data_IF_604593881952
#
_entry.id   IF_604593881952
#
_cell.length_a   1.000
_cell.length_b   1.000
_cell.length_c   1.000
_cell.angle_alpha   90.00
_cell.angle_beta   90.00
_cell.angle_gamma   90.00
#
_symmetry.space_group_name_H-M   'P 1'
#
loop_
_entity.id
_entity.type
_entity.pdbx_description
1 polymer ?
#
# COMPACT_ATOMS: atom_id res chain seq x y z
N UNK A 1 7.19 4.14 -11.49
CA UNK A 1 5.71 3.93 -10.65
C UNK A 1 5.47 5.50 -9.84
N UNK A 2 4.33 6.08 -9.24
CA UNK A 2 3.87 6.87 -8.79
C UNK A 2 3.90 6.61 -7.62
N UNK A 3 4.21 6.74 -5.76
CA UNK A 3 3.39 5.97 -5.09
C UNK A 3 3.19 7.11 -4.27
N UNK A 4 1.95 7.21 -3.29
CA UNK A 4 1.62 8.45 -2.38
C UNK A 4 0.90 7.64 -0.99
N UNK A 5 1.72 8.10 0.06
CA UNK A 5 0.89 7.24 1.10
C UNK A 5 0.01 8.34 1.96
N UNK A 6 -1.07 7.87 2.35
CA UNK A 6 -2.84 8.79 3.12
C UNK A 6 -2.61 8.16 4.22
N UNK A 7 -3.30 8.98 4.98
CA UNK A 7 -4.03 8.44 5.87
C UNK A 7 -5.73 7.76 5.77
N UNK A 8 -6.01 7.21 6.35
CA UNK A 8 -7.53 6.55 6.13
C UNK A 8 -8.71 8.00 5.90
N UNK A 9 -8.28 8.51 6.44
CA UNK A 9 -9.01 10.03 6.72
C UNK A 9 -8.97 10.38 5.21
N UNK A 10 -8.02 10.21 4.51
CA UNK A 10 -7.83 10.64 3.05
C UNK A 10 -9.20 10.44 2.10
N UNK A 11 -9.72 9.02 2.50
CA UNK A 11 -10.37 8.04 1.70
C UNK A 11 -12.12 8.28 2.32
N UNK A 12 -12.02 8.33 3.53
CA UNK A 12 -13.55 8.49 4.13
C UNK A 12 -14.09 10.12 4.09
N UNK A 13 -12.67 10.59 3.90
CA UNK A 13 -13.67 12.12 3.17
C UNK A 13 -14.06 12.46 1.88
N UNK A 14 -13.99 11.49 1.11
CA UNK A 14 -14.24 10.94 -0.22
C UNK A 14 -15.43 9.85 -0.60
N UNK A 15 -15.53 9.22 0.30
CA UNK A 15 -16.47 7.85 0.18
C UNK A 15 -17.83 8.42 -0.11
N UNK A 16 -18.13 7.40 -1.22
CA UNK A 16 -19.38 7.63 -1.98
C UNK A 16 -19.55 9.24 -2.90
N UNK A 17 -18.25 9.76 -3.41
CA UNK A 17 -18.04 11.36 -4.09
C UNK A 17 -17.75 11.11 -5.27
N UNK A 18 -18.10 11.66 -6.29
CA UNK A 18 -17.59 11.33 -7.51
C UNK A 18 -16.07 11.58 -7.94
N UNK A 19 -15.01 12.24 -6.63
CA UNK A 19 -13.83 11.95 -6.45
C UNK A 19 -13.01 10.48 -6.11
N UNK A 20 -14.01 9.69 -5.12
CA UNK A 20 -13.53 8.21 -5.41
C UNK A 20 -13.65 7.45 -6.68
N UNK A 21 -14.72 7.28 -7.31
CA UNK A 21 -14.89 7.21 -8.83
C UNK A 21 -13.46 7.24 -9.40
N UNK A 22 -13.32 8.92 -9.44
CA UNK A 22 -12.10 9.25 -10.37
C UNK A 22 -11.01 8.86 -10.08
N UNK A 23 -10.74 8.64 -8.96
CA UNK A 23 -9.19 8.12 -7.95
C UNK A 23 -9.16 6.56 -8.55
N UNK A 24 -10.27 5.86 -8.19
CA UNK A 24 -10.09 4.24 -9.02
C UNK A 24 -10.11 4.26 -10.43
N UNK A 25 -10.60 5.12 -11.04
CA UNK A 25 -10.00 5.38 -12.17
C UNK A 25 -8.73 5.42 -13.04
N UNK A 26 -8.10 5.88 -11.50
CA UNK A 26 -6.86 6.57 -12.66
C UNK A 26 -6.05 5.97 -11.12
N UNK A 27 -5.61 4.96 -10.28
CA UNK A 27 -5.09 4.79 -9.42
C UNK A 27 -5.47 3.47 -9.50
N UNK A 28 -4.26 2.48 -8.79
CA UNK A 28 -4.51 1.25 -7.72
C UNK A 28 -4.20 1.51 -6.65
N UNK A 29 -5.32 1.20 -5.33
CA UNK A 29 -5.16 1.56 -4.03
C UNK A 29 -5.39 0.07 -3.40
N UNK A 30 -3.87 0.48 -2.32
CA UNK A 30 -4.21 -0.54 -1.43
C UNK A 30 -4.42 0.26 -0.18
N UNK A 31 -5.83 -0.44 0.46
CA UNK A 31 -6.74 -0.10 1.79
C UNK A 31 -6.42 -1.22 2.68
N UNK A 32 -6.00 -0.80 3.88
CA UNK A 32 -5.32 -1.30 4.93
C UNK A 32 -6.25 -1.48 6.09
N UNK A 33 -6.92 -2.13 6.42
CA UNK A 33 -7.70 -2.72 8.24
C UNK A 33 -7.21 -2.65 8.69
N UNK A 34 -7.70 -2.79 10.05
CA UNK A 34 -7.11 -2.97 11.47
C UNK A 34 -8.15 -4.46 11.26
N UNK A 35 -7.90 -5.45 12.43
CA UNK A 35 -8.43 -6.65 12.94
C UNK A 35 -9.61 -6.45 13.33
N UNK A 36 -9.86 -5.43 14.57
CA UNK A 36 -10.73 -5.11 15.38
C UNK A 36 -10.39 -3.29 15.68
N UNK A 37 -11.50 -2.91 16.55
CA UNK A 37 -11.99 -1.60 17.00
C UNK A 37 -12.61 -0.98 15.83
N UNK A 38 -12.45 0.42 15.00
CA UNK A 38 -13.07 1.09 14.75
C UNK A 38 -12.88 1.12 13.05
N UNK A 39 -11.58 0.74 12.81
CA UNK A 39 -11.04 0.77 11.00
C UNK A 39 -11.13 -0.79 10.33
N UNK A 40 -12.40 -1.68 10.58
CA UNK A 40 -12.26 -2.87 10.14
C UNK A 40 -13.01 -2.92 8.96
N UNK A 41 -13.47 -1.97 8.43
CA UNK A 41 -14.09 -1.71 7.20
C UNK A 41 -13.34 -0.93 6.20
N UNK A 42 -13.16 -1.22 4.94
CA UNK A 42 -12.71 -0.57 4.01
C UNK A 42 -13.10 0.99 3.85
N UNK A 43 -12.68 2.09 3.57
CA UNK A 43 -13.91 3.63 3.63
C UNK A 43 -14.20 3.64 2.22
N UNK A 44 -14.55 2.35 1.55
CA UNK A 44 -15.16 3.25 0.29
C UNK A 44 -16.15 2.67 0.52
N UNK A 45 -17.18 3.16 -0.86
CA UNK A 45 -18.44 2.66 -1.23
C UNK A 45 -18.36 1.94 -1.29
N UNK A 46 -20.16 0.88 -1.47
CA UNK A 46 -20.13 -0.17 -1.95
C UNK A 46 -19.84 -0.82 -3.15
N UNK A 47 -19.93 0.10 -4.18
CA UNK A 47 -19.74 0.08 -5.47
C UNK A 47 -18.62 0.24 -5.77
N UNK A 48 -17.53 0.96 -5.45
CA UNK A 48 -16.23 1.02 -4.86
C UNK A 48 -15.55 -0.11 -5.09
N UNK A 49 -15.92 -1.45 -3.58
CA UNK A 49 -15.37 -2.32 -3.25
C UNK A 49 -14.91 -3.70 -4.52
N UNK A 50 -15.67 -3.37 -5.55
CA UNK A 50 -15.75 -4.12 -6.49
C UNK A 50 -14.96 -3.83 -7.70
N UNK A 51 -13.99 -2.86 -7.32
CA UNK A 51 -13.43 -2.19 -8.60
C UNK A 51 -11.83 -2.91 -8.57
N UNK A 52 -11.77 -3.36 -9.93
CA UNK A 52 -10.16 -4.02 -9.94
C UNK A 52 -9.03 -3.65 -9.37
N UNK A 53 -9.38 -2.05 -9.58
CA UNK A 53 -8.23 -0.98 -9.25
C UNK A 53 -8.32 -1.29 -7.46
N UNK A 54 -8.80 -1.66 -6.68
CA UNK A 54 -8.61 -0.94 -5.37
C UNK A 54 -8.81 -2.41 -4.60
N UNK A 55 -7.41 -3.10 -3.53
CA UNK A 55 -7.03 -4.27 -2.91
C UNK A 55 -7.32 -3.46 -1.46
N UNK A 56 -8.17 -4.54 -0.80
CA UNK A 56 -8.25 -4.62 0.68
C UNK A 56 -7.48 -5.97 1.23
N UNK A 57 -6.73 -5.45 2.10
CA UNK A 57 -6.11 -5.99 3.20
C UNK A 57 -6.50 -5.93 4.77
N UNK A 58 -6.72 -6.74 5.70
CA UNK A 58 -6.82 -6.73 7.03
C UNK A 58 -5.55 -7.31 7.91
N UNK A 59 -4.48 -6.16 8.14
CA UNK A 59 -3.43 -6.76 9.48
C UNK A 59 -3.41 -5.68 10.36
N UNK A 60 -2.42 -5.49 11.45
CA UNK A 60 -2.58 -4.55 12.30
C UNK A 60 -1.36 -4.02 12.07
N UNK A 61 -0.91 -2.88 13.17
CA UNK A 61 0.55 -2.43 13.12
C UNK A 61 1.17 -3.09 14.13
N UNK A 62 1.58 -4.23 13.62
CA UNK A 62 2.21 -5.18 14.91
C UNK A 62 3.58 -5.80 14.43
N UNK A 63 4.84 -6.27 15.51
CA UNK A 63 5.67 -6.63 14.58
C UNK A 63 6.02 -8.21 15.80
N UNK A 64 4.68 -8.79 16.25
CA UNK A 64 4.63 -9.66 17.38
C UNK A 64 3.38 -10.23 17.09
N UNK A 65 3.05 -11.09 17.96
CA UNK A 65 1.46 -12.17 17.70
C UNK A 65 0.25 -11.41 18.24
N UNK A 66 0.37 -10.08 18.83
CA UNK A 66 -0.47 -9.45 19.85
C UNK A 66 -1.79 -9.14 19.17
N UNK A 67 -1.77 -9.25 17.69
CA UNK A 67 -2.86 -9.02 16.40
C UNK A 67 -2.67 -9.95 15.27
N UNK A 68 -3.69 -9.30 14.58
CA UNK A 68 -3.01 -10.08 12.86
C UNK A 68 -2.32 -9.69 12.31
N UNK A 69 -0.97 -10.74 12.06
CA UNK A 69 0.11 -10.21 11.25
C UNK A 69 0.16 -10.17 9.94
N UNK A 70 0.59 -9.11 9.09
CA UNK A 70 1.12 -9.24 7.45
C UNK A 70 1.43 -10.27 7.64
N UNK A 71 1.33 -10.71 6.21
CA UNK A 71 1.92 -12.64 6.08
C UNK A 71 2.48 -12.86 4.98
N UNK A 72 3.14 -14.01 4.36
CA UNK A 72 3.72 -14.05 2.84
C UNK A 72 2.32 -13.96 1.81
N UNK A 73 1.12 -14.36 2.64
CA UNK A 73 -0.20 -14.06 1.37
C UNK A 73 -0.28 -12.27 0.84
N UNK A 74 -0.09 -11.70 2.09
CA UNK A 74 -0.54 -10.58 2.03
C UNK A 74 0.34 -10.07 0.73
N UNK A 75 1.61 -9.95 1.15
CA UNK A 75 2.75 -9.65 0.08
C UNK A 75 2.77 -10.34 -1.01
N UNK A 76 2.68 -10.92 -1.15
CA UNK A 76 2.17 -11.36 -2.78
C UNK A 76 1.48 -10.95 -3.43
N UNK A 77 -0.27 -10.95 -2.55
CA UNK A 77 -1.46 -9.81 -3.39
C UNK A 77 -0.73 -8.94 -3.55
N UNK A 78 -0.16 -8.07 -2.93
CA UNK A 78 0.11 -6.70 -3.00
C UNK A 78 1.00 -6.54 -4.49
N UNK A 79 1.90 -7.30 -4.67
CA UNK A 79 3.52 -7.23 -5.88
C UNK A 79 2.18 -7.75 -7.12
N UNK A 80 1.04 -8.98 -7.02
CA UNK A 80 0.46 -9.68 -8.03
C UNK A 80 -0.28 -7.89 -8.97
N UNK A 81 -1.10 -7.30 -7.72
CA UNK A 81 -2.31 -6.10 -7.62
C UNK A 81 -1.00 -5.15 -8.59
N UNK A 82 0.21 -5.07 -8.07
CA UNK A 82 0.59 -3.70 -9.06
C UNK A 82 2.15 -3.96 -9.97
N UNK A 83 1.61 -5.76 -10.30
CA UNK A 83 2.85 -6.17 -11.63
C UNK A 83 3.03 -5.87 -12.73
N UNK A 84 2.00 -5.00 -13.04
CA UNK A 84 2.51 -4.21 -14.26
C UNK A 84 2.44 -3.41 -14.64
N UNK A 85 3.00 -2.42 -13.48
CA UNK A 85 3.19 -0.98 -13.06
C UNK A 85 2.67 0.15 -14.38
N UNK A 86 1.11 -0.03 -14.52
CA UNK A 86 0.24 0.44 -15.21
C UNK A 86 -0.24 2.00 -15.10
N UNK A 87 -0.28 1.48 -13.34
CA UNK A 87 -1.03 3.08 -12.69
C UNK A 87 0.31 3.73 -11.73
N UNK A 88 -0.28 4.86 -11.22
CA UNK A 88 0.31 5.19 -9.51
C UNK A 88 -0.68 4.31 -8.86
N UNK A 89 0.18 4.47 -7.69
CA UNK A 89 -0.58 3.46 -6.43
C UNK A 89 -0.84 4.53 -5.29
N UNK A 90 -1.99 4.19 -4.18
CA UNK A 90 -2.12 5.30 -3.56
C UNK A 90 -2.19 3.90 -1.88
N UNK A 91 -1.35 3.98 -1.14
CA UNK A 91 -1.68 3.34 -0.14
C UNK A 91 -1.99 4.08 1.07
N UNK A 92 -3.31 3.02 1.45
CA UNK A 92 -3.57 3.62 3.49
C UNK A 92 -3.64 3.40 4.32
N UNK A 93 -3.79 3.02 5.64
CA UNK A 93 -3.71 2.32 7.01
C UNK A 93 -4.43 3.36 7.76
N UNK A 94 -4.21 3.42 8.59
CA UNK A 94 -5.05 4.42 10.20
C UNK A 94 -4.39 5.61 9.81
N UNK A 95 -3.30 5.90 9.93
CA UNK A 95 -2.36 6.94 10.18
C UNK A 95 -1.77 7.22 8.60
N UNK A 96 -1.53 6.19 8.06
CA UNK A 96 -0.69 6.50 6.75
C UNK A 96 0.86 7.10 7.29
N UNK A 97 1.45 6.45 7.70
CA UNK A 97 2.81 6.15 8.68
C UNK A 97 3.54 5.03 8.56
N UNK A 98 3.17 3.98 9.21
CA UNK A 98 3.68 2.50 9.59
C UNK A 98 3.26 1.71 8.27
N UNK A 99 2.15 0.94 8.66
CA UNK A 99 1.45 -0.12 7.62
C UNK A 99 2.17 0.30 6.07
N UNK A 100 1.17 1.29 5.65
CA UNK A 100 1.14 1.83 4.40
C UNK A 100 2.39 2.56 3.61
N UNK A 101 3.19 3.30 5.11
CA UNK A 101 4.59 3.55 4.76
C UNK A 101 5.68 2.76 4.35
N UNK A 102 5.33 1.08 5.31
CA UNK A 102 6.10 0.13 4.77
C UNK A 102 6.08 -0.31 3.31
N UNK A 103 4.57 -0.23 2.88
CA UNK A 103 4.14 -0.98 1.49
C UNK A 103 4.58 -0.18 0.77
N UNK A 104 4.20 1.56 0.81
CA UNK A 104 4.69 2.83 -0.12
C UNK A 104 6.16 2.30 -0.20
N UNK A 105 7.12 2.49 0.41
CA UNK A 105 8.10 2.66 0.53
C UNK A 105 9.27 1.51 -0.19
N UNK A 106 8.55 0.60 0.00
CA UNK A 106 9.30 -0.80 -0.73
C UNK A 106 8.92 -0.80 -2.14
N UNK A 107 7.47 -0.62 -2.55
CA UNK A 107 6.96 -0.53 -4.04
C UNK A 107 8.10 0.52 -4.71
N UNK A 108 8.44 1.66 -3.79
CA UNK A 108 8.26 3.10 -4.53
C UNK A 108 10.17 2.64 -4.91
N UNK A 109 10.54 1.89 -3.76
CA UNK A 109 11.81 1.39 -4.30
C UNK A 109 12.90 0.49 -5.02
N UNK A 110 11.42 -0.30 -5.53
CA UNK A 110 11.85 -1.40 -6.34
C UNK A 110 11.73 -1.19 -7.59
N UNK A 111 10.13 -0.47 -7.29
CA UNK A 111 9.96 -0.19 -9.30
C UNK A 111 10.64 1.44 -9.36
N UNK A 112 10.99 2.51 -8.69
CA UNK A 112 11.57 3.91 -9.02
C UNK A 112 13.25 3.91 -8.63
N UNK A 113 14.00 2.84 -8.28
CA UNK A 113 14.97 2.71 -7.65
C UNK A 113 15.68 1.26 -8.16
N UNK A 114 15.36 0.13 -7.85
CA UNK A 114 16.14 -0.87 -8.28
C UNK A 114 16.05 -1.18 -9.45
N UNK A 115 15.04 -0.94 -10.18
CA UNK A 115 14.36 -1.27 -11.50
C UNK A 115 15.01 -0.16 -12.29
N UNK A 116 14.90 1.05 -12.32
CA UNK A 116 15.29 2.10 -13.08
C UNK A 116 17.13 2.45 -12.81
N UNK A 117 17.42 2.17 -12.02
CA UNK A 117 19.08 2.43 -11.25
C UNK A 117 18.93 3.90 -11.32
N UNK A 118 17.95 4.51 -10.53
CA UNK A 118 17.66 5.63 -10.37
C UNK A 118 17.27 6.29 -9.06
N UNK A 119 18.09 6.32 -7.86
CA UNK A 119 18.35 6.67 -6.87
C UNK A 119 17.46 8.27 -6.34
N UNK A 120 17.08 9.12 -7.19
CA UNK A 120 16.47 10.24 -7.58
C UNK A 120 15.13 10.17 -7.38
N UNK A 121 14.38 9.27 -8.15
CA UNK A 121 13.19 8.84 -7.80
C UNK A 121 12.65 8.77 -6.63
N UNK A 122 13.47 7.61 -5.92
CA UNK A 122 13.48 7.19 -4.26
C UNK A 122 13.34 8.40 -3.32
N UNK A 123 14.30 9.31 -3.29
CA UNK A 123 14.14 10.74 -3.06
C UNK A 123 13.27 11.39 -2.76
N UNK A 124 12.82 11.36 -3.70
CA UNK A 124 11.38 12.10 -4.26
C UNK A 124 10.07 11.74 -3.58
N UNK A 125 9.97 10.06 -3.19
CA UNK A 125 8.89 9.38 -2.58
C UNK A 125 8.98 10.48 -1.12
N UNK A 126 10.42 10.07 -0.47
CA UNK A 126 10.51 9.99 0.77
C UNK A 126 10.43 11.83 1.13
N UNK A 127 10.62 12.27 0.34
CA UNK A 127 10.43 13.92 0.41
C UNK A 127 8.59 13.89 0.12
N UNK A 128 7.89 13.50 -0.38
CA UNK A 128 6.33 13.68 -1.12
C UNK A 128 5.84 12.66 0.47
N UNK A 129 6.29 11.79 1.27
CA UNK A 129 5.76 11.34 1.64
C UNK A 129 6.90 11.74 3.56
N UNK A 130 6.96 12.53 4.04
CA UNK A 130 7.99 12.57 4.93
C UNK A 130 7.33 11.93 6.38
N UNK A 131 5.80 11.32 6.08
CA UNK A 131 5.75 11.23 7.68
C UNK A 131 5.91 9.61 8.01
N UNK A 132 6.36 8.84 6.70
CA UNK A 132 6.48 7.48 6.79
C UNK A 132 7.51 7.08 7.80
N UNK A 133 7.35 6.17 8.71
CA UNK A 133 8.33 5.41 9.42
C UNK A 133 7.75 3.94 9.19
N UNK A 134 8.34 3.15 8.34
CA UNK A 134 8.31 1.65 8.53
C UNK A 134 7.80 0.24 9.16
N UNK A 135 6.38 0.19 8.74
CA UNK A 135 6.71 -0.90 9.76
C UNK A 135 7.81 -2.43 9.75
N UNK A 136 8.74 -2.93 10.35
CA UNK A 136 9.85 -3.15 10.03
C UNK A 136 9.16 -4.96 9.97
N UNK A 137 8.22 -5.98 9.72
CA UNK A 137 7.63 -7.06 9.73
C UNK A 137 7.11 -6.69 8.46
N UNK A 138 6.01 -5.69 7.94
CA UNK A 138 6.10 -5.24 6.76
C UNK A 138 6.87 -5.22 5.89
N UNK A 139 7.83 -4.35 6.14
CA UNK A 139 9.18 -3.81 4.88
C UNK A 139 9.63 -5.57 4.69
N UNK A 140 10.02 -6.08 5.67
CA UNK A 140 11.01 -7.42 5.83
C UNK A 140 10.26 -8.29 4.81
N UNK A 141 9.02 -8.59 4.96
CA UNK A 141 7.97 -9.64 4.32
C UNK A 141 7.60 -9.33 2.68
N UNK A 142 7.64 -8.18 2.10
CA UNK A 142 7.45 -7.50 1.01
C UNK A 142 9.10 -7.74 0.33
N UNK A 143 10.40 -7.10 1.00
CA UNK A 143 11.13 -7.14 0.95
C UNK A 143 11.76 -9.04 0.51
N UNK A 144 11.16 -9.69 1.13
CA UNK A 144 11.67 -11.35 0.77
C UNK A 144 11.15 -11.91 -0.10
N UNK A 145 9.63 -11.18 -0.37
CA UNK A 145 9.10 -11.80 -1.91
C UNK A 145 9.61 -11.41 -2.84
N UNK A 146 9.88 -9.77 -2.81
CA UNK A 146 10.61 -9.23 -4.02
C UNK A 146 11.77 -10.02 -4.72
N UNK A 147 12.78 -10.49 -3.74
CA UNK A 147 13.50 -11.19 -3.38
C UNK A 147 13.52 -12.40 -4.34
N UNK A 148 12.91 -13.14 -3.86
CA UNK A 148 11.97 -13.99 -4.48
C UNK A 148 12.21 -14.01 -5.78
N UNK A 149 11.20 -13.74 -5.98
CA UNK A 149 11.15 -13.29 -7.52
C UNK A 149 11.86 -12.74 -8.38
N UNK A 150 12.64 -12.16 -8.09
CA UNK A 150 13.57 -11.59 -8.90
C UNK A 150 14.84 -13.14 -8.85
N UNK A 151 14.90 -13.99 -8.06
CA UNK A 151 15.48 -15.36 -8.52
C UNK A 151 14.89 -16.10 -9.91
N UNK A 152 13.95 -15.83 -9.90
CA UNK A 152 12.85 -17.00 -10.51
C UNK A 152 12.73 -16.12 -11.80
N UNK A 153 13.11 -14.89 -11.99
CA UNK A 153 12.69 -14.35 -13.00
C UNK A 153 14.38 -13.88 -13.64
#
# INVERSE_FOLDING_TARGET
>A
MKVNVVPRSYFEKRKGTPEETEILATHRVISIQTSNGDDTEPPFSLSSLKSPNLLCLVFDDIVDESGRQFTEAEAKAILDFVSDDALPVMVHCTAGIARSGAVGEVLDWYYNCWKTKNDEDHRYFLRENPQVMPNSTVRRLLMRELYSRAEQG
#
